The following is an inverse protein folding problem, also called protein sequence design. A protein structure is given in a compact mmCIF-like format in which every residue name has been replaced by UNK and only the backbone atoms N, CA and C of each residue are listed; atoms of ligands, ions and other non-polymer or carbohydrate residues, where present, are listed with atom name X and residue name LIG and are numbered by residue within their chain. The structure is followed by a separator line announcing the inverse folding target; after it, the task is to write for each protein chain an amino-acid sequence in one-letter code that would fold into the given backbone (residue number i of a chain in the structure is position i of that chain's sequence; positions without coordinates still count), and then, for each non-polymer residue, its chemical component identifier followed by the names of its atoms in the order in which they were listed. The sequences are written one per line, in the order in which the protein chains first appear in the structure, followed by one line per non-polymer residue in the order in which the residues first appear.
data_IF_173356633003
#
_entry.id   IF_173356633003
#
_cell.length_a   1.000
_cell.length_b   1.000
_cell.length_c   1.000
_cell.angle_alpha   90.00
_cell.angle_beta   90.00
_cell.angle_gamma   90.00
#
_symmetry.space_group_name_H-M   'P 1'
#
loop_
_entity.id
_entity.type
_entity.pdbx_description
1 polymer ?
#
# COMPACT_ATOMS: atom_id res chain seq x y z
N UNK A 1 5.50 14.65 16.18
CA UNK A 1 6.95 15.22 16.11
C UNK A 1 8.48 15.02 16.88
N UNK A 2 9.46 14.98 16.13
CA UNK A 2 10.64 14.71 16.96
C UNK A 2 10.81 16.76 17.21
N UNK A 3 12.26 16.80 17.90
CA UNK A 3 12.10 18.27 18.81
C UNK A 3 12.51 19.13 17.36
N UNK A 4 12.55 18.94 16.45
CA UNK A 4 12.91 19.68 15.52
C UNK A 4 11.35 19.96 14.49
N UNK A 5 9.77 19.39 14.91
CA UNK A 5 8.81 19.42 13.94
C UNK A 5 8.95 18.17 12.86
N UNK A 6 10.14 17.77 13.08
CA UNK A 6 9.81 16.04 11.66
C UNK A 6 8.97 15.49 12.05
N UNK A 7 8.41 14.82 11.10
CA UNK A 7 7.89 13.27 11.44
C UNK A 7 9.23 12.38 11.86
N UNK A 8 8.69 11.33 12.91
CA UNK A 8 9.88 10.48 13.66
C UNK A 8 9.96 9.53 12.74
N UNK A 9 11.47 8.90 12.72
CA UNK A 9 11.65 7.99 11.69
C UNK A 9 10.91 6.79 12.00
N UNK A 10 11.21 5.39 10.63
CA UNK A 10 9.95 4.26 11.12
C UNK A 10 11.03 3.27 12.11
N UNK A 11 11.94 3.37 12.53
CA UNK A 11 12.08 2.87 13.76
C UNK A 11 11.68 3.38 15.46
N UNK A 12 12.26 4.67 15.41
CA UNK A 12 10.97 5.60 16.24
C UNK A 12 9.84 5.76 16.47
N UNK A 13 8.86 5.48 15.33
CA UNK A 13 7.83 5.50 15.40
C UNK A 13 7.10 3.95 15.88
N UNK A 14 7.59 2.95 14.92
CA UNK A 14 7.66 1.52 15.64
C UNK A 14 7.54 1.23 17.05
N UNK A 15 8.69 2.46 17.95
CA UNK A 15 8.58 1.62 19.40
C UNK A 15 7.61 2.60 20.04
N UNK A 16 6.85 3.58 19.60
CA UNK A 16 6.33 4.51 20.40
C UNK A 16 4.48 3.87 20.34
N UNK A 17 3.96 4.53 21.51
CA UNK A 17 2.89 3.48 22.61
C UNK A 17 2.12 4.97 22.66
N UNK A 18 2.94 6.28 22.79
CA UNK A 18 2.25 7.51 23.48
C UNK A 18 1.43 8.37 22.09
N UNK A 19 1.21 8.04 20.74
CA UNK A 19 0.60 9.00 20.17
C UNK A 19 -0.29 9.11 20.48
N UNK A 20 -1.15 10.22 20.44
CA UNK A 20 -2.54 10.39 20.17
C UNK A 20 -3.59 10.16 19.32
N UNK A 21 -4.37 9.18 19.28
CA UNK A 21 -5.23 9.10 17.92
C UNK A 21 -6.02 10.04 16.92
N UNK A 22 -6.38 10.94 17.92
CA UNK A 22 -6.81 12.47 17.54
C UNK A 22 -6.22 13.17 16.63
N UNK A 23 -4.86 12.67 17.22
CA UNK A 23 -3.82 13.99 16.02
C UNK A 23 -3.56 13.21 14.99
N UNK A 24 -3.76 12.12 15.18
CA UNK A 24 -3.36 10.61 13.77
C UNK A 24 -4.05 11.37 12.81
N UNK A 25 -5.99 11.14 13.55
CA UNK A 25 -6.71 11.72 12.73
C UNK A 25 -6.58 12.82 11.87
N UNK A 26 -6.36 14.21 12.57
CA UNK A 26 -6.21 15.33 12.15
C UNK A 26 -5.31 15.18 11.25
N UNK A 27 -3.71 15.13 11.16
CA UNK A 27 -3.03 14.70 10.29
C UNK A 27 -3.38 14.19 9.04
N UNK A 28 -3.88 12.88 9.23
CA UNK A 28 -4.27 12.43 8.10
C UNK A 28 -5.49 12.98 7.15
N UNK A 29 -6.33 13.34 7.33
CA UNK A 29 -6.96 14.39 7.15
C UNK A 29 -6.57 15.17 5.97
N UNK A 30 -5.47 16.41 6.85
CA UNK A 30 -5.02 17.16 6.32
C UNK A 30 -3.87 16.97 5.54
N UNK A 31 -3.39 15.60 5.27
CA UNK A 31 -2.62 15.30 3.62
C UNK A 31 -3.81 14.99 3.00
N UNK A 32 -4.84 14.06 3.21
CA UNK A 32 -5.88 14.07 2.46
C UNK A 32 -6.51 15.26 1.38
N UNK A 33 -7.00 16.41 2.65
CA UNK A 33 -7.17 17.38 1.81
C UNK A 33 -6.07 17.94 1.10
N UNK A 34 -5.06 18.49 1.38
CA UNK A 34 -4.01 18.40 0.52
C UNK A 34 -4.22 17.92 -0.86
N UNK A 35 -3.92 16.94 -0.92
CA UNK A 35 -3.91 16.35 -1.82
C UNK A 35 -5.82 16.51 -2.57
N UNK A 36 -6.31 16.56 -2.35
CA UNK A 36 -7.45 17.20 -3.16
C UNK A 36 -7.31 18.87 -3.96
N UNK A 37 -6.65 19.24 -2.85
CA UNK A 37 -6.70 20.90 -2.75
C UNK A 37 -5.61 21.06 -4.10
N UNK A 38 -4.53 19.99 -3.96
CA UNK A 38 -3.53 19.99 -5.31
C UNK A 38 -4.35 19.53 -6.43
N UNK A 39 -5.57 18.67 -6.65
CA UNK A 39 -6.47 18.50 -7.80
C UNK A 39 -6.63 17.50 -8.17
N UNK A 40 -5.89 16.42 -6.94
CA UNK A 40 -6.22 14.41 -7.33
C UNK A 40 -7.62 14.21 -6.95
N UNK A 41 -7.82 13.38 -7.86
CA UNK A 41 -8.99 12.60 -7.73
C UNK A 41 -8.40 11.42 -6.73
N UNK A 42 -8.91 11.04 -5.69
CA UNK A 42 -8.00 10.13 -4.59
C UNK A 42 -9.05 8.61 -4.07
N UNK A 43 -8.95 7.72 -4.80
CA UNK A 43 -9.58 6.60 -4.35
C UNK A 43 -9.20 5.57 -3.80
N UNK A 44 -8.67 5.79 -2.72
CA UNK A 44 -8.14 4.89 -1.46
C UNK A 44 -6.92 5.52 -0.72
N UNK A 45 -6.51 4.98 0.44
CA UNK A 45 -5.43 5.06 1.65
C UNK A 45 -4.88 4.13 1.80
N UNK A 46 -3.62 4.36 1.48
CA UNK A 46 -2.22 3.35 2.04
C UNK A 46 -1.80 4.05 3.05
N UNK A 47 -0.27 3.64 3.23
CA UNK A 47 0.57 4.48 4.30
C UNK A 47 2.14 4.37 4.20
N UNK A 48 2.54 5.16 3.46
CA UNK A 48 4.47 4.42 3.57
C UNK A 48 4.81 4.14 4.85
N UNK A 49 5.95 3.40 3.82
CA UNK A 49 6.33 2.03 5.02
C UNK A 49 5.36 1.41 6.22
N UNK A 50 4.00 1.19 5.69
CA UNK A 50 3.41 0.91 6.38
C UNK A 50 2.63 1.11 7.38
N UNK A 51 3.04 2.57 8.11
CA UNK A 51 3.52 3.40 9.00
C UNK A 51 1.79 3.58 9.95
N UNK A 52 1.09 3.28 9.16
CA UNK A 52 -0.50 3.39 9.76
C UNK A 52 -1.10 1.82 10.07
N UNK A 53 -0.44 1.13 9.81
CA UNK A 53 -0.38 -0.31 10.26
C UNK A 53 0.33 -0.81 11.96
N UNK A 54 1.27 0.27 12.30
CA UNK A 54 2.20 0.61 13.59
C UNK A 54 1.54 0.34 14.27
N UNK A 55 1.48 -0.18 15.70
CA UNK A 55 0.54 0.00 16.83
C UNK A 55 0.72 1.05 17.59
N UNK A 56 1.63 2.40 17.26
CA UNK A 56 1.34 3.58 17.82
C UNK A 56 0.22 4.72 16.66
N UNK A 57 -0.09 4.23 15.77
CA UNK A 57 -0.56 5.26 14.57
C UNK A 57 -2.07 4.51 14.30
N UNK A 58 -2.51 2.89 14.64
CA UNK A 58 -3.25 1.94 13.66
C UNK A 58 -4.29 2.76 14.47
N UNK A 59 -4.97 3.06 15.43
CA UNK A 59 -5.91 3.13 16.16
C UNK A 59 -6.85 4.69 15.17
N UNK A 60 -5.98 5.35 15.64
CA UNK A 60 -6.30 6.73 14.77
C UNK A 60 -6.11 6.82 12.89
N UNK A 61 -5.36 5.92 12.65
CA UNK A 61 -5.54 5.58 11.26
C UNK A 61 -6.42 5.19 10.32
N UNK A 62 -6.99 3.77 11.44
CA UNK A 62 -7.96 3.37 11.07
C UNK A 62 -9.33 4.05 11.09
N UNK A 63 -9.36 4.87 12.47
CA UNK A 63 -10.41 6.42 12.59
C UNK A 63 -10.73 7.25 11.54
N UNK A 64 -9.19 7.82 11.12
CA UNK A 64 -9.68 8.76 9.73
C UNK A 64 -9.83 7.98 8.33
N UNK A 65 -9.51 7.03 8.10
CA UNK A 65 -10.00 6.11 7.00
C UNK A 65 -10.88 5.71 7.16
N UNK A 66 -11.87 5.93 8.19
CA UNK A 66 -13.12 5.24 8.27
C UNK A 66 -13.91 6.55 8.00
N UNK A 67 -13.42 7.85 8.59
CA UNK A 67 -14.00 8.98 8.73
C UNK A 67 -13.95 9.96 7.04
N UNK A 68 -12.69 9.40 6.48
CA UNK A 68 -12.90 9.84 4.77
C UNK A 68 -13.47 8.82 4.10
N UNK A 69 -14.01 7.31 4.20
CA UNK A 69 -14.63 7.01 3.93
C UNK A 69 -14.47 6.15 2.20
N UNK A 70 -13.04 5.89 1.87
CA UNK A 70 -12.51 5.64 0.97
C UNK A 70 -11.91 4.09 1.28
N UNK A 71 -11.95 3.34 0.09
CA UNK A 71 -11.29 2.28 0.71
C UNK A 71 -9.64 2.34 0.87
N UNK A 72 -9.00 1.21 2.03
CA UNK A 72 -7.71 0.82 2.17
C UNK A 72 -7.60 0.13 1.78
N UNK A 73 -5.87 -0.11 1.74
CA UNK A 73 -4.87 -0.99 1.80
C UNK A 73 -4.86 -1.67 3.15
N UNK A 74 -4.88 -3.12 3.10
CA UNK A 74 -5.24 -3.55 4.44
C UNK A 74 -4.02 -3.51 5.68
N UNK A 75 -4.32 -3.43 6.97
CA UNK A 75 -3.73 -3.00 7.55
C UNK A 75 -3.81 -3.66 8.69
N UNK A 76 -3.18 -4.90 8.49
CA UNK A 76 -2.88 -6.30 9.20
C UNK A 76 -1.56 -7.09 8.67
N UNK A 77 -1.15 -6.49 7.97
CA UNK A 77 0.17 -6.74 7.75
C UNK A 77 1.08 -6.17 8.86
N UNK A 78 1.31 -5.55 10.10
CA UNK A 78 2.12 -5.58 11.21
C UNK A 78 1.65 -6.13 12.27
N UNK A 79 0.53 -5.01 12.65
CA UNK A 79 0.02 -5.21 14.11
C UNK A 79 -1.15 -6.08 13.76
N UNK A 80 -1.89 -7.09 13.79
CA UNK A 80 -2.97 -8.58 13.26
C UNK A 80 -3.83 -7.34 13.53
N UNK A 81 -5.73 -8.12 13.28
CA UNK A 81 -6.51 -7.15 13.25
C UNK A 81 -6.89 -6.47 12.24
N UNK A 82 -8.20 -6.48 12.26
CA UNK A 82 -8.89 -5.24 11.34
C UNK A 82 -9.95 -4.62 11.53
N UNK A 83 -10.78 -5.02 12.50
CA UNK A 83 -11.75 -4.85 13.25
C UNK A 83 -12.88 -3.99 13.07
N UNK A 84 -11.70 -2.80 13.54
CA UNK A 84 -12.48 -1.26 13.48
C UNK A 84 -12.72 -0.75 11.92
N UNK A 85 -12.17 -1.14 10.88
CA UNK A 85 -11.85 -0.77 9.82
C UNK A 85 -13.21 -1.25 8.69
N UNK A 86 -13.86 0.18 8.81
CA UNK A 86 -15.46 -0.27 7.90
C UNK A 86 -15.13 0.36 6.28
N UNK A 87 -14.19 0.76 6.15
CA UNK A 87 -14.13 0.96 4.78
C UNK A 87 -13.62 -0.30 3.95
N UNK A 88 -13.62 -0.72 2.87
CA UNK A 88 -13.78 -1.41 1.52
C UNK A 88 -12.03 -2.30 1.92
N UNK A 89 -11.56 -3.42 2.11
CA UNK A 89 -9.79 -3.36 1.75
C UNK A 89 -9.63 -4.87 1.13
N UNK A 90 -8.59 -5.31 0.54
CA UNK A 90 -8.56 -6.26 -0.11
C UNK A 90 -9.02 -7.27 0.45
N UNK A 91 -8.78 -8.72 0.49
CA UNK A 91 -9.14 -9.96 0.74
C UNK A 91 -7.13 -10.13 1.72
N UNK A 92 -6.58 -9.66 0.64
CA UNK A 92 -4.81 -10.23 0.83
C UNK A 92 -4.35 -8.81 0.50
N UNK A 93 -2.84 -8.86 1.38
CA UNK A 93 -2.18 -7.97 0.70
C UNK A 93 -0.58 -8.68 0.52
N UNK A 94 0.17 -8.43 -0.25
CA UNK A 94 1.29 -8.92 -0.45
C UNK A 94 2.60 -8.08 -0.74
N UNK A 95 3.64 -8.44 -0.30
CA UNK A 95 4.86 -7.75 0.04
C UNK A 95 5.68 -8.52 -0.62
N UNK A 96 5.94 -9.70 -1.24
CA UNK A 96 6.53 -10.41 -2.34
C UNK A 96 7.54 -9.94 -3.50
N UNK A 97 6.42 -9.25 -3.90
CA UNK A 97 7.19 -8.46 -5.49
C UNK A 97 7.62 -6.91 -4.96
N UNK A 98 9.15 -7.44 -4.41
CA UNK A 98 10.15 -6.79 -3.62
C UNK A 98 11.43 -7.03 -3.52
N UNK A 99 12.72 -6.38 -3.81
CA UNK A 99 14.01 -7.23 -4.10
C UNK A 99 14.19 -8.39 -4.81
N UNK A 100 14.97 -9.49 -4.08
CA UNK A 100 15.13 -10.54 -4.88
C UNK A 100 14.10 -11.21 -5.52
N UNK A 101 12.80 -10.72 -4.60
CA UNK A 101 11.48 -10.55 -5.03
C UNK A 101 10.70 -10.37 -6.63
N UNK A 102 11.78 -9.58 -7.00
CA UNK A 102 10.94 -8.49 -7.58
C UNK A 102 10.93 -9.12 -9.22
N UNK A 103 10.43 -10.76 -9.76
CA UNK A 103 10.68 -11.09 -10.83
C UNK A 103 9.75 -12.14 -11.68
N UNK A 104 9.32 -11.83 -12.63
CA UNK A 104 8.11 -12.25 -13.27
C UNK A 104 8.06 -13.48 -12.86
N UNK A 105 8.73 -14.47 -12.87
CA UNK A 105 8.66 -15.55 -12.21
C UNK A 105 7.33 -15.96 -11.08
N UNK A 106 8.50 -15.36 -9.80
CA UNK A 106 7.79 -14.87 -8.64
C UNK A 106 6.71 -14.81 -8.94
N UNK A 107 6.55 -13.44 -9.13
CA UNK A 107 5.10 -12.88 -9.56
C UNK A 107 4.03 -13.74 -10.04
N UNK A 108 4.46 -14.51 -10.97
CA UNK A 108 3.60 -15.43 -11.74
C UNK A 108 3.25 -16.36 -10.65
N UNK A 109 4.27 -17.66 -9.82
CA UNK A 109 3.92 -18.27 -8.82
C UNK A 109 2.85 -17.56 -7.53
N UNK A 110 3.46 -16.64 -6.89
CA UNK A 110 2.48 -15.99 -6.40
C UNK A 110 1.12 -15.82 -6.95
N UNK A 111 0.82 -15.23 -7.85
CA UNK A 111 -0.45 -14.79 -8.10
C UNK A 111 -0.80 -16.11 -8.47
N UNK A 112 -0.56 -17.14 -9.24
CA UNK A 112 -1.49 -18.39 -9.20
C UNK A 112 -1.76 -19.04 -7.77
N UNK A 113 -0.54 -19.24 -6.61
CA UNK A 113 -1.11 -19.52 -5.47
C UNK A 113 -2.43 -18.53 -4.64
N UNK A 114 -2.11 -17.53 -5.07
CA UNK A 114 -3.54 -16.79 -4.68
C UNK A 114 -4.80 -17.06 -5.18
N UNK A 115 -4.71 -17.15 -6.50
CA UNK A 115 -5.71 -17.72 -7.51
C UNK A 115 -6.40 -18.82 -6.95
N UNK A 116 -5.35 -20.16 -6.47
CA UNK A 116 -6.21 -21.14 -6.12
C UNK A 116 -6.35 -21.08 -4.33
N UNK A 117 -5.86 -20.16 -3.99
CA UNK A 117 -6.43 -20.13 -2.38
C UNK A 117 -7.80 -19.47 -2.19
N UNK A 118 -7.66 -18.33 -2.94
CA UNK A 118 -8.94 -17.50 -3.17
C UNK A 118 -9.04 -16.65 -4.54
N UNK A 119 -9.74 -18.29 -5.59
CA UNK A 119 -10.55 -18.07 -6.72
C UNK A 119 -11.60 -16.42 -7.10
N UNK A 120 -11.61 -16.13 -6.77
CA UNK A 120 -13.00 -14.85 -6.38
C UNK A 120 -12.07 -13.66 -5.59
N UNK A 121 -11.16 -14.37 -5.20
CA UNK A 121 -10.24 -13.08 -3.55
C UNK A 121 -9.81 -11.71 -4.64
N UNK A 122 -9.84 -10.50 -4.02
CA UNK A 122 -9.00 -9.69 -4.23
C UNK A 122 -7.85 -9.37 -3.46
N UNK A 123 -6.49 -9.34 -4.22
CA UNK A 123 -5.35 -8.99 -3.91
C UNK A 123 -4.58 -7.39 -4.15
N UNK A 124 -3.98 -7.27 -3.43
CA UNK A 124 -3.10 -5.95 -3.75
C UNK A 124 -1.86 -6.74 -3.45
N UNK A 125 -0.86 -5.85 -4.31
CA UNK A 125 0.48 -6.03 -4.48
C UNK A 125 1.40 -4.85 -4.63
N UNK A 126 2.42 -4.88 -3.45
CA UNK A 126 3.23 -3.57 -3.55
C UNK A 126 4.29 -3.91 -4.55
N UNK A 127 4.24 -2.52 -5.13
CA UNK A 127 5.31 -1.96 -5.59
C UNK A 127 5.87 -0.96 -5.91
N UNK A 128 6.99 -0.61 -6.22
CA UNK A 128 7.35 0.42 -6.91
C UNK A 128 8.36 0.99 -8.30
N UNK A 129 7.58 1.07 -9.37
CA UNK A 129 7.93 1.08 -10.44
C UNK A 129 8.79 2.78 -11.02
N UNK A 130 8.94 2.48 -11.64
CA UNK A 130 10.18 4.12 -12.08
C UNK A 130 10.69 3.35 -13.10
N UNK A 131 10.29 4.57 -14.34
CA UNK A 131 10.55 4.63 -15.87
C UNK A 131 12.07 4.45 -15.81
N UNK A 132 13.15 5.07 -15.36
CA UNK A 132 14.34 5.13 -14.85
C UNK A 132 15.34 5.56 -13.50
N UNK A 133 16.51 5.14 -13.50
CA UNK A 133 17.39 5.95 -12.01
C UNK A 133 17.63 7.44 -12.08
N UNK A 134 16.68 7.98 -11.63
CA UNK A 134 17.50 9.77 -11.52
C UNK A 134 18.10 10.32 -10.63
N UNK A 135 18.82 11.27 -10.67
CA UNK A 135 19.46 12.01 -9.95
C UNK A 135 18.52 12.06 -8.20
N UNK A 136 17.47 12.59 -8.63
CA UNK A 136 16.45 12.71 -7.28
C UNK A 136 15.97 11.56 -6.61
N UNK A 137 15.71 10.37 -7.82
CA UNK A 137 15.28 9.00 -6.54
C UNK A 137 16.88 8.61 -5.96
N UNK A 138 18.06 8.78 -6.80
CA UNK A 138 19.34 8.65 -5.62
C UNK A 138 19.75 9.29 -4.62
N UNK A 139 18.71 10.47 -4.59
CA UNK A 139 19.02 11.39 -3.60
C UNK A 139 18.58 11.00 -2.07
N UNK A 140 17.12 10.10 -2.66
CA UNK A 140 15.92 9.75 -1.53
C UNK A 140 15.52 8.33 -1.07
N UNK A 141 16.24 7.69 -1.85
CA UNK A 141 16.19 6.09 -2.13
C UNK A 141 17.29 5.21 -2.07
N UNK A 142 17.73 4.24 -1.47
CA UNK A 142 18.41 3.49 -2.39
C UNK A 142 18.08 2.31 -2.75
N UNK A 143 16.71 2.11 -3.18
CA UNK A 143 15.68 0.95 -3.66
C UNK A 143 16.12 1.67 -5.06
N UNK A 144 16.87 1.73 -6.25
CA UNK A 144 17.05 1.98 -7.35
C UNK A 144 16.76 1.34 -9.00
N UNK A 145 17.63 0.69 -9.36
CA UNK A 145 17.30 0.21 -10.66
C UNK A 145 16.49 -1.05 -10.58
N UNK A 146 16.21 -1.71 -9.08
CA UNK A 146 15.42 -2.21 -8.97
C UNK A 146 13.43 -1.76 -9.39
N UNK A 147 13.36 -0.61 -9.13
CA UNK A 147 12.04 0.18 -9.89
C UNK A 147 12.31 0.14 -10.92
N UNK A 148 13.01 0.53 -11.97
CA UNK A 148 12.70 -0.14 -13.25
C UNK A 148 12.87 -1.18 -13.58
N UNK A 149 13.49 -2.19 -13.12
CA UNK A 149 13.01 -3.94 -13.22
C UNK A 149 11.65 -4.40 -12.92
N UNK A 150 11.65 -3.71 -12.03
CA UNK A 150 10.24 -3.59 -11.73
C UNK A 150 8.65 -3.04 -12.98
N UNK A 151 9.13 -1.94 -13.34
CA UNK A 151 8.75 -1.49 -14.59
C UNK A 151 8.68 -1.98 -15.58
N UNK A 152 9.43 -2.88 -15.86
CA UNK A 152 9.60 -3.36 -17.00
C UNK A 152 8.98 -4.71 -16.91
N UNK A 153 8.96 -5.30 -15.74
CA UNK A 153 7.96 -6.35 -15.44
C UNK A 153 6.42 -6.37 -15.60
N UNK A 154 6.40 -5.17 -14.85
CA UNK A 154 4.35 -4.52 -14.81
C UNK A 154 4.61 -4.27 -16.14
N UNK A 155 4.80 -3.66 -16.95
CA UNK A 155 4.37 -3.29 -18.54
C UNK A 155 4.84 -4.14 -19.76
N UNK A 156 5.41 -5.50 -19.05
CA UNK A 156 5.57 -6.60 -20.60
C UNK A 156 4.53 -6.73 -20.72
N UNK A 157 4.86 -7.34 -22.28
CA UNK A 157 3.72 -8.24 -23.24
C UNK A 157 3.51 -9.28 -22.55
N UNK A 158 4.46 -10.01 -22.05
CA UNK A 158 4.09 -11.76 -21.60
C UNK A 158 4.23 -11.47 -20.02
N UNK A 159 3.53 -10.60 -19.14
CA UNK A 159 2.81 -10.63 -17.79
C UNK A 159 1.62 -10.36 -18.09
N UNK A 160 1.23 -9.30 -19.49
CA UNK A 160 -0.22 -9.18 -20.06
C UNK A 160 -0.70 -10.09 -20.30
N UNK A 161 0.06 -11.00 -20.73
CA UNK A 161 -0.74 -12.25 -22.14
C UNK A 161 -0.50 -13.10 -21.00
N UNK A 162 0.24 -13.41 -20.03
CA UNK A 162 -0.46 -14.48 -18.99
C UNK A 162 -1.47 -14.03 -17.90
N UNK A 163 -1.34 -13.05 -17.68
CA UNK A 163 -2.66 -12.15 -16.41
C UNK A 163 -3.98 -12.53 -17.55
N UNK A 164 -3.90 -12.76 -19.01
CA UNK A 164 -4.98 -13.21 -19.61
C UNK A 164 -5.12 -14.54 -19.96
N UNK A 165 -4.47 -15.36 -20.32
CA UNK A 165 -4.56 -16.64 -20.47
C UNK A 165 -5.18 -17.37 -18.51
N UNK A 166 -4.39 -16.32 -17.68
CA UNK A 166 -4.84 -17.10 -16.77
C UNK A 166 -6.03 -16.25 -15.99
N UNK A 167 -6.92 -15.82 -16.44
CA UNK A 167 -8.13 -15.20 -16.07
C UNK A 167 -8.32 -14.54 -14.65
N UNK A 168 -6.59 -13.62 -14.84
CA UNK A 168 -6.43 -12.59 -13.64
C UNK A 168 -6.85 -11.46 -14.13
N UNK A 169 -7.71 -10.81 -13.39
CA UNK A 169 -8.05 -9.49 -13.49
C UNK A 169 -7.47 -8.14 -12.83
N UNK A 170 -6.96 -7.43 -13.73
CA UNK A 170 -6.32 -6.11 -13.07
C UNK A 170 -7.84 -4.87 -12.93
N UNK A 171 -8.31 -4.48 -11.26
CA UNK A 171 -9.03 -3.63 -10.84
C UNK A 171 -7.81 -2.49 -10.52
N UNK A 172 -9.01 -1.61 -9.89
CA UNK A 172 -8.42 -0.76 -9.11
C UNK A 172 -9.30 -0.56 -8.33
N UNK A 173 -9.36 0.34 -6.83
CA UNK A 173 -9.32 0.35 -5.36
C UNK A 173 -10.96 0.71 -5.72
N UNK A 174 -11.60 1.28 -6.95
CA UNK A 174 -12.80 2.09 -7.19
C UNK A 174 -13.75 0.58 -7.37
N UNK A 175 -13.09 -0.56 -7.86
CA UNK A 175 -13.61 -1.73 -7.90
C UNK A 175 -13.97 -3.02 -7.04
N UNK A 176 -12.91 -2.01 -5.66
CA UNK A 176 -13.23 -3.06 -4.31
C UNK A 176 -14.62 -3.01 -3.93
N UNK A 177 -15.48 -4.16 -3.79
CA UNK A 177 -16.65 -4.10 -3.18
C UNK A 177 -16.48 -3.87 -1.37
N UNK A 178 -17.59 -3.13 -0.80
CA UNK A 178 -17.45 -2.98 0.39
C UNK A 178 -17.80 -4.74 1.01
N UNK A 179 -16.92 -5.14 1.89
CA UNK A 179 -17.48 -6.49 2.57
C UNK A 179 -18.59 -6.45 3.56
N UNK A 180 -19.67 -6.78 2.97
CA UNK A 180 -21.04 -7.08 3.49
C UNK A 180 -21.10 -7.55 4.86
#
# INVERSE_FOLDING_TARGET
MDASGSFYDRTTLFNKSDICPKEVVIELKAQYQAALDAGFEINHIDSHHFAGAFRALKVGFTEGINEIGLPARRIDNVVLGQEMLRSATPDAFDMGFYAEGATLEHLKAMLTAYKHKMPTGVVELMCHPATEVTEELRAVSGYTQQRVDEWEILTSKALKSWLEMNQIQCIGFNDIASND
#
